data_IF_132552445331
#
_entry.id   IF_132552445331
#
_cell.length_a   1.000
_cell.length_b   1.000
_cell.length_c   1.000
_cell.angle_alpha   90.00
_cell.angle_beta   90.00
_cell.angle_gamma   90.00
#
_symmetry.space_group_name_H-M   'P 1'
#
loop_
_entity.id
_entity.type
_entity.pdbx_description
1 polymer ?
#
# COMPACT_ATOMS: atom_id res chain seq x y z
N UNK A 1 1.16 9.49 -2.06
CA UNK A 1 1.40 8.62 -0.85
C UNK A 1 2.77 8.92 -0.70
N UNK A 2 3.18 9.73 0.35
CA UNK A 2 4.58 10.09 0.43
C UNK A 2 5.16 9.31 1.45
N UNK A 3 5.73 8.42 1.82
CA UNK A 3 6.46 7.23 2.86
C UNK A 3 7.50 8.15 3.27
N UNK A 4 8.20 8.24 4.35
CA UNK A 4 9.10 8.87 5.26
C UNK A 4 9.93 7.37 6.13
N UNK A 5 11.10 7.57 5.92
CA UNK A 5 11.65 6.65 7.22
C UNK A 5 12.99 7.74 7.31
N UNK A 6 13.39 8.85 8.52
CA UNK A 6 14.47 9.56 8.59
C UNK A 6 14.71 10.62 7.69
N UNK A 7 15.42 10.49 6.78
CA UNK A 7 16.02 11.03 5.42
C UNK A 7 15.38 10.29 3.94
N UNK A 8 14.81 8.93 4.63
CA UNK A 8 14.50 8.23 3.33
C UNK A 8 13.33 8.41 2.86
N UNK A 9 13.01 8.11 2.25
CA UNK A 9 11.83 8.57 1.30
C UNK A 9 11.56 7.37 0.11
N UNK A 10 9.97 7.05 -0.27
CA UNK A 10 8.96 6.46 -1.01
C UNK A 10 8.03 6.41 -1.37
N UNK A 11 7.79 7.00 -2.53
CA UNK A 11 6.46 7.69 -2.94
C UNK A 11 5.63 6.04 -3.93
N UNK A 12 4.23 6.00 -3.68
CA UNK A 12 3.51 5.83 -4.59
C UNK A 12 1.90 6.90 -4.92
N UNK A 13 1.82 6.75 -5.85
CA UNK A 13 0.13 7.39 -6.07
C UNK A 13 -0.57 6.53 -5.32
N UNK A 14 -2.34 7.26 -5.28
CA UNK A 14 -2.66 7.24 -4.15
C UNK A 14 -3.22 5.44 -4.63
N UNK A 15 -3.49 5.19 -6.04
CA UNK A 15 -4.35 4.29 -6.69
C UNK A 15 -3.07 3.25 -6.34
N UNK A 16 -2.07 3.04 -6.85
CA UNK A 16 -0.89 1.91 -6.50
C UNK A 16 -0.74 1.87 -5.01
N UNK A 17 -0.87 2.73 -4.54
CA UNK A 17 -0.99 2.90 -2.57
C UNK A 17 -2.03 1.56 -1.98
N UNK A 18 -3.14 1.93 -2.78
CA UNK A 18 -4.19 0.84 -2.63
C UNK A 18 -3.94 -0.51 -3.15
N UNK A 19 -3.47 -0.63 -4.80
CA UNK A 19 -3.40 -1.95 -5.20
C UNK A 19 -2.07 -2.24 -4.36
N UNK A 20 -1.18 -2.02 -3.80
CA UNK A 20 0.10 -2.61 -3.73
C UNK A 20 -0.46 -3.26 -1.84
N UNK A 21 -1.34 -2.76 -0.81
CA UNK A 21 -2.35 -3.13 0.01
C UNK A 21 -3.18 -3.96 -0.25
N UNK A 22 -3.98 -3.72 -1.11
CA UNK A 22 -4.49 -5.02 -1.88
C UNK A 22 -4.10 -6.31 -2.25
N UNK A 23 -2.87 -6.19 -3.14
CA UNK A 23 -2.21 -6.91 -3.10
C UNK A 23 -1.71 -7.66 -1.72
N UNK A 24 -1.17 -6.98 -1.44
CA UNK A 24 -0.45 -7.73 0.22
C UNK A 24 -1.37 -8.24 1.39
N UNK A 25 -2.61 -7.91 1.45
CA UNK A 25 -3.64 -8.13 1.89
C UNK A 25 -3.69 -9.95 0.83
N UNK A 26 -4.00 -10.08 0.10
CA UNK A 26 -4.10 -11.37 -0.85
C UNK A 26 -3.13 -12.19 -0.84
N UNK A 27 -2.15 -11.96 -0.36
CA UNK A 27 -0.37 -12.91 0.06
C UNK A 27 -0.63 -12.78 1.64
N UNK A 28 -1.74 -12.72 2.10
CA UNK A 28 -1.68 -13.05 3.79
C UNK A 28 -1.06 -11.60 4.21
N UNK A 29 -0.72 -10.58 3.97
CA UNK A 29 -0.67 -9.47 4.99
C UNK A 29 -2.22 -9.34 6.03
N UNK A 30 -1.85 -9.03 6.84
CA UNK A 30 -3.05 -8.57 8.07
C UNK A 30 -2.86 -7.22 8.64
N UNK A 31 -3.75 -6.11 7.95
CA UNK A 31 -3.62 -4.92 8.39
C UNK A 31 -3.50 -4.76 9.88
N UNK A 32 -1.80 -4.57 10.76
CA UNK A 32 -2.61 -4.47 12.34
C UNK A 32 -3.03 -2.92 12.94
N UNK A 33 -3.12 -2.56 11.82
CA UNK A 33 -3.16 -0.86 12.48
C UNK A 33 -1.98 0.09 12.06
N UNK A 34 -2.11 1.73 11.93
CA UNK A 34 -1.35 2.62 12.45
C UNK A 34 -1.05 3.36 13.32
N UNK A 35 -0.47 3.68 13.82
CA UNK A 35 -0.53 4.66 15.30
C UNK A 35 -0.66 6.15 14.84
N UNK A 36 -0.90 7.14 15.65
CA UNK A 36 -1.25 8.02 15.44
C UNK A 36 -0.16 9.49 14.89
N UNK A 37 -0.50 10.39 14.14
CA UNK A 37 0.25 11.13 13.59
C UNK A 37 1.16 12.05 15.03
N UNK A 38 2.26 12.52 14.25
CA UNK A 38 3.22 13.41 15.71
C UNK A 38 2.58 14.41 16.00
N UNK A 39 2.73 14.38 17.31
CA UNK A 39 1.75 15.38 18.63
C UNK A 39 0.41 14.79 18.27
N UNK A 40 -0.36 13.85 18.30
CA UNK A 40 -1.41 13.26 18.37
C UNK A 40 -1.29 12.26 19.64
N UNK A 41 -2.11 12.25 20.59
CA UNK A 41 -1.88 11.23 21.38
C UNK A 41 -3.08 10.13 20.70
N UNK A 42 -3.08 8.67 21.16
CA UNK A 42 -3.19 7.33 20.58
C UNK A 42 -5.03 7.53 20.95
N UNK A 43 -5.45 7.79 22.24
CA UNK A 43 -6.41 8.22 22.55
C UNK A 43 -7.30 8.97 22.04
N UNK A 44 -6.75 10.32 21.83
CA UNK A 44 -7.31 10.99 20.78
C UNK A 44 -7.67 10.94 19.29
N UNK A 45 -6.82 10.20 18.80
CA UNK A 45 -6.89 10.06 17.67
C UNK A 45 -8.21 8.70 16.99
N UNK A 46 -9.03 9.28 16.53
CA UNK A 46 -9.65 8.04 15.85
C UNK A 46 -9.56 6.99 15.46
N UNK A 47 -8.27 6.89 14.90
CA UNK A 47 -7.86 5.91 14.14
C UNK A 47 -7.79 6.03 12.58
N UNK A 48 -8.46 7.01 12.30
CA UNK A 48 -9.40 7.55 10.83
C UNK A 48 -8.75 6.99 9.37
N UNK A 49 -8.40 7.31 8.46
CA UNK A 49 -7.74 6.61 7.07
C UNK A 49 -6.49 5.89 7.31
N UNK A 50 -6.22 5.16 9.00
CA UNK A 50 -5.05 4.52 9.52
C UNK A 50 -4.03 4.69 7.85
N UNK A 51 -4.08 3.88 6.91
CA UNK A 51 -3.74 3.35 5.86
C UNK A 51 -3.28 4.33 4.90
N UNK A 52 -4.06 4.86 4.38
CA UNK A 52 -4.91 5.68 3.14
C UNK A 52 -4.81 7.14 3.54
N UNK A 53 -4.87 7.61 4.57
CA UNK A 53 -4.70 9.06 5.21
C UNK A 53 -3.30 9.77 4.68
N UNK A 54 -3.34 10.81 4.76
CA UNK A 54 -1.37 11.58 4.57
C UNK A 54 -1.55 12.55 5.81
N UNK A 55 -1.73 11.89 6.87
CA UNK A 55 -1.43 13.03 8.45
C UNK A 55 -0.08 12.66 9.07
N UNK A 56 0.53 12.22 8.86
CA UNK A 56 1.71 11.73 9.18
C UNK A 56 1.76 10.51 10.04
N UNK A 57 0.41 9.45 9.86
CA UNK A 57 0.13 8.44 10.50
C UNK A 57 1.25 7.68 10.63
N UNK A 58 2.01 6.31 11.60
CA UNK A 58 3.12 5.85 11.69
C UNK A 58 2.44 4.47 11.81
N UNK A 59 3.26 3.93 10.62
CA UNK A 59 3.17 2.31 9.64
C UNK A 59 4.27 1.50 11.12
N UNK A 60 3.88 0.95 11.64
CA UNK A 60 4.61 0.23 12.51
C UNK A 60 5.29 -0.87 12.31
N UNK A 61 6.38 -1.32 12.55
CA UNK A 61 8.10 -1.87 12.11
C UNK A 61 7.18 -3.17 11.83
N UNK A 62 6.73 -3.86 13.09
CA UNK A 62 5.90 -5.18 12.50
C UNK A 62 5.18 -5.34 11.50
N UNK A 63 4.27 -4.40 11.21
CA UNK A 63 3.56 -4.27 9.93
C UNK A 63 4.14 -3.88 8.62
N UNK A 64 5.23 -3.39 8.98
CA UNK A 64 5.90 -2.79 7.81
C UNK A 64 6.75 -4.15 6.96
N UNK A 65 7.32 -4.72 8.50
CA UNK A 65 7.87 -6.44 7.81
C UNK A 65 6.47 -7.34 6.95
N UNK A 66 5.66 -7.41 7.92
CA UNK A 66 4.75 -8.29 7.47
C UNK A 66 4.02 -8.15 5.67
N UNK A 67 3.77 -6.74 5.45
CA UNK A 67 3.62 -6.09 4.28
C UNK A 67 4.83 -6.03 3.57
N UNK A 68 5.57 -5.92 3.60
CA UNK A 68 7.25 -6.60 2.96
C UNK A 68 7.44 -8.27 2.63
N UNK A 69 6.86 -8.91 3.72
CA UNK A 69 6.67 -10.66 3.77
C UNK A 69 6.06 -11.01 2.55
N UNK A 70 4.62 -10.62 2.43
CA UNK A 70 3.70 -10.70 1.70
C UNK A 70 3.79 -9.88 0.18
N UNK A 71 4.12 -9.23 0.06
CA UNK A 71 5.07 -8.92 -1.69
C UNK A 71 5.76 -9.80 -2.07
N UNK A 72 6.72 -10.05 -1.44
CA UNK A 72 8.03 -10.68 -1.22
C UNK A 72 7.25 -12.27 -1.71
N UNK A 73 6.34 -12.52 -1.48
CA UNK A 73 5.44 -14.22 -1.87
C UNK A 73 4.51 -13.91 -3.21
N UNK A 74 4.33 -12.27 -3.39
CA UNK A 74 3.17 -12.34 -4.35
C UNK A 74 4.75 -12.17 -5.75
N UNK A 75 5.53 -11.31 -5.54
CA UNK A 75 7.08 -12.01 -6.61
C UNK A 75 7.59 -12.98 -6.57
N UNK A 76 6.91 -14.35 -5.61
CA UNK A 76 8.26 -15.27 -5.90
C UNK A 76 7.45 -17.03 -6.21
N UNK A 77 6.18 -16.43 -6.16
CA UNK A 77 5.26 -17.15 -7.19
C UNK A 77 4.15 -18.20 -6.73
N UNK A 78 4.13 -18.91 -5.33
CA UNK A 78 3.83 -19.95 -5.01
C UNK A 78 2.35 -19.50 -5.42
N UNK A 79 1.43 -20.07 -5.45
CA UNK A 79 -0.09 -19.67 -6.34
C UNK A 79 -0.70 -19.48 -4.94
N UNK A 80 -1.29 -17.99 -4.94
CA UNK A 80 -1.95 -17.45 -4.33
C UNK A 80 -2.69 -18.14 -2.97
N UNK A 81 -2.51 -18.52 -1.59
CA UNK A 81 -3.38 -19.43 -0.88
C UNK A 81 -4.50 -18.53 -0.87
N UNK A 82 -6.07 -19.17 -1.54
CA UNK A 82 -7.03 -18.90 -1.04
C UNK A 82 -7.58 -18.71 0.09
N UNK A 83 -7.16 -17.16 0.52
CA UNK A 83 -7.22 -17.15 2.32
C UNK A 83 -8.92 -16.24 2.02
N UNK A 84 -9.59 -17.05 3.20
CA UNK A 84 -10.93 -16.77 3.15
C UNK A 84 -10.95 -15.19 3.45
N UNK A 85 -11.25 -14.56 2.61
CA UNK A 85 -11.40 -12.72 3.28
C UNK A 85 -12.47 -12.86 4.43
N UNK A 86 -12.09 -12.41 5.70
CA UNK A 86 -12.82 -11.84 6.53
C UNK A 86 -13.57 -10.28 6.46
N UNK A 87 -14.48 -10.00 7.33
CA UNK A 87 -15.48 -9.13 6.76
C UNK A 87 -14.66 -7.46 6.70
N UNK A 88 -13.71 -7.35 7.71
CA UNK A 88 -12.75 -6.11 8.10
C UNK A 88 -11.66 -5.97 6.77
N UNK A 89 -11.24 -6.97 6.26
CA UNK A 89 -10.47 -7.07 4.93
C UNK A 89 -11.76 -6.24 3.39
N UNK A 90 -12.83 -7.09 3.85
CA UNK A 90 -14.17 -6.58 2.66
C UNK A 90 -13.94 -4.84 2.67
N UNK A 91 -14.51 -4.46 3.84
CA UNK A 91 -14.68 -3.02 4.64
C UNK A 91 -13.38 -2.08 3.51
N UNK A 92 -12.46 -2.71 4.06
CA UNK A 92 -11.00 -1.92 3.61
C UNK A 92 -10.77 -1.70 2.20
N UNK A 93 -10.89 -3.03 1.31
CA UNK A 93 -10.45 -3.18 0.28
C UNK A 93 -11.92 -2.44 -0.34
N UNK A 94 -13.02 -2.05 0.18
CA UNK A 94 -14.57 -1.13 -0.79
C UNK A 94 -14.12 0.15 -0.64
N UNK A 95 -13.13 0.51 0.36
CA UNK A 95 -12.49 1.97 0.46
C UNK A 95 -11.10 2.19 -1.03
N UNK A 96 -10.62 1.57 -0.81
CA UNK A 96 -9.33 1.12 -2.41
C UNK A 96 -10.20 1.36 -3.17
N UNK A 97 -11.13 0.29 -3.61
CA UNK A 97 -11.99 0.29 -4.75
C UNK A 97 -12.52 1.74 -4.78
N UNK A 98 -13.58 2.42 -4.06
CA UNK A 98 -13.81 3.46 -4.24
C UNK A 98 -12.66 5.01 -4.64
N UNK A 99 -12.17 4.90 -4.24
CA UNK A 99 -10.61 5.88 -4.44
C UNK A 99 -10.48 5.26 -5.62
N UNK A 100 -10.22 4.55 -6.52
CA UNK A 100 -10.05 4.06 -7.64
C UNK A 100 -10.97 4.10 -8.86
N UNK A 101 -12.14 4.09 -8.56
CA UNK A 101 -13.41 4.45 -9.34
C UNK A 101 -13.15 5.52 -9.36
N UNK A 102 -13.41 6.64 -8.19
CA UNK A 102 -13.09 7.90 -8.33
C UNK A 102 -11.45 8.86 -9.13
N UNK A 103 -10.77 7.84 -8.81
CA UNK A 103 -9.56 8.45 -9.46
C UNK A 103 -9.24 8.22 -11.03
N UNK A 104 -10.16 7.20 -11.37
CA UNK A 104 -10.46 6.71 -12.92
C UNK A 104 -10.43 8.25 -13.19
N UNK A 105 -11.74 8.90 -13.22
CA UNK A 105 -12.31 9.97 -13.26
C UNK A 105 -11.08 11.40 -13.15
N UNK A 106 -10.65 11.25 -12.35
CA UNK A 106 -9.09 12.52 -12.18
C UNK A 106 -8.18 12.30 -12.34
N UNK A 107 -7.70 11.03 -13.03
CA UNK A 107 -6.00 10.70 -13.48
C UNK A 107 -6.26 10.96 -15.43
N UNK A 108 -7.51 11.59 -15.56
CA UNK A 108 -7.61 12.20 -16.79
C UNK A 108 -7.17 13.47 -17.17
N UNK A 109 -6.95 13.96 -15.63
CA UNK A 109 -7.41 15.75 -15.48
C UNK A 109 -6.00 16.10 -15.01
N UNK A 110 -5.18 15.70 -14.41
CA UNK A 110 -3.91 15.62 -13.69
C UNK A 110 -2.59 14.28 -13.99
N UNK A 111 -1.76 14.47 -14.93
CA UNK A 111 -0.07 14.99 -14.45
C UNK A 111 0.79 15.11 -15.22
N UNK A 112 1.70 16.23 -14.77
CA UNK A 112 2.88 16.89 -15.28
C UNK A 112 4.15 16.36 -14.43
N UNK A 113 3.93 15.59 -13.86
CA UNK A 113 5.50 14.86 -12.74
C UNK A 113 5.13 13.39 -12.76
N UNK A 114 5.67 12.46 -13.91
CA UNK A 114 6.04 11.56 -13.48
C UNK A 114 6.36 10.12 -12.51
N UNK A 115 5.96 10.56 -11.53
CA UNK A 115 6.01 8.94 -10.75
C UNK A 115 5.48 7.40 -11.95
N UNK A 116 6.23 6.49 -12.43
CA UNK A 116 5.79 5.78 -13.04
C UNK A 116 4.22 5.18 -12.79
N UNK A 117 3.53 5.07 -13.87
CA UNK A 117 2.05 4.83 -13.59
C UNK A 117 1.90 3.58 -13.69
N UNK A 118 2.10 2.65 -12.20
CA UNK A 118 2.00 1.13 -11.97
C UNK A 118 0.67 1.38 -11.87
N UNK A 119 -0.28 2.11 -11.18
CA UNK A 119 -1.97 2.26 -10.64
C UNK A 119 -2.49 1.51 -11.78
N UNK A 120 -2.79 1.78 -13.11
CA UNK A 120 -3.98 1.04 -13.77
C UNK A 120 -3.58 -0.73 -14.06
N UNK A 121 -2.49 -0.74 -13.78
CA UNK A 121 -2.18 -2.28 -14.31
C UNK A 121 -2.41 -3.16 -13.38
N UNK A 122 -1.56 -2.59 -11.91
CA UNK A 122 -2.15 -3.61 -10.90
C UNK A 122 -3.49 -3.75 -10.54
N UNK A 123 -5.00 -2.59 -10.64
CA UNK A 123 -6.43 -2.92 -10.27
C UNK A 123 -6.75 -3.65 -11.45
N UNK A 124 -6.30 -3.93 -12.60
CA UNK A 124 -6.63 -4.88 -13.39
C UNK A 124 -6.40 -6.46 -13.12
N UNK A 125 -7.08 -6.88 -12.50
CA UNK A 125 -7.77 -7.98 -12.15
C UNK A 125 -7.11 -8.91 -12.91
N UNK A 126 -5.89 -9.58 -11.91
CA UNK A 126 -5.08 -10.71 -12.20
C UNK A 126 -3.87 -10.24 -13.41
N UNK A 127 -2.17 -10.35 -13.26
CA UNK A 127 -1.79 -11.58 -12.44
C UNK A 127 -0.52 -10.89 -12.28
N UNK A 128 0.50 -11.89 -11.92
CA UNK A 128 1.74 -11.57 -11.59
C UNK A 128 2.39 -11.64 -12.74
N UNK A 129 2.77 -12.22 -13.74
CA UNK A 129 2.55 -12.61 -15.20
C UNK A 129 2.29 -11.10 -16.19
N UNK A 130 1.62 -10.06 -15.61
CA UNK A 130 1.66 -8.56 -16.29
C UNK A 130 2.74 -7.46 -15.69
N UNK A 131 3.55 -8.08 -14.65
CA UNK A 131 4.58 -6.77 -14.12
C UNK A 131 5.84 -6.75 -14.97
N UNK A 132 5.70 -6.11 -15.39
CA UNK A 132 6.78 -5.63 -16.40
C UNK A 132 8.31 -5.70 -15.10
N UNK A 133 9.54 -5.60 -15.93
CA UNK A 133 10.96 -5.38 -15.19
C UNK A 133 10.85 -4.52 -13.59
N UNK A 134 10.43 -3.39 -14.66
CA UNK A 134 10.35 -1.96 -14.01
C UNK A 134 9.75 -1.73 -12.40
N UNK A 135 8.42 -2.40 -12.74
CA UNK A 135 7.32 -2.35 -11.77
C UNK A 135 7.73 -3.76 -11.15
N UNK A 136 8.60 -4.98 -11.27
CA UNK A 136 9.00 -5.57 -10.19
C UNK A 136 10.08 -4.84 -9.90
N UNK A 137 10.90 -4.53 -10.13
CA UNK A 137 11.90 -3.75 -8.88
C UNK A 137 11.45 -2.48 -8.70
N UNK A 138 10.74 -1.94 -8.54
CA UNK A 138 9.95 -0.77 -8.02
C UNK A 138 9.17 -1.61 -6.79
N UNK A 139 8.84 -2.64 -6.87
CA UNK A 139 7.94 -3.48 -5.92
C UNK A 139 9.19 -3.71 -4.75
N UNK A 140 10.46 -4.43 -5.60
CA UNK A 140 11.34 -5.11 -4.71
C UNK A 140 12.04 -3.67 -3.94
N UNK A 141 12.48 -2.37 -4.34
CA UNK A 141 12.82 -1.26 -3.72
C UNK A 141 11.86 -1.20 -2.83
N UNK A 142 10.81 -1.23 -2.59
CA UNK A 142 9.78 -0.95 -1.45
C UNK A 142 10.04 -2.12 -0.42
N UNK A 143 9.96 -3.28 -0.77
CA UNK A 143 10.27 -4.10 0.05
C UNK A 143 11.55 -3.63 0.95
N UNK A 144 12.66 -3.58 0.07
CA UNK A 144 13.80 -3.26 1.09
C UNK A 144 13.55 -1.84 1.75
N UNK A 145 12.58 -0.83 1.70
CA UNK A 145 12.30 -0.29 2.14
C UNK A 145 11.47 -0.33 3.84
N UNK A 146 10.81 -1.21 3.33
CA UNK A 146 10.05 -2.07 4.22
C UNK A 146 10.40 -2.64 5.56
N UNK A 147 11.94 -3.35 4.68
CA UNK A 147 12.57 -4.43 5.55
C UNK A 147 13.52 -3.29 6.93
N UNK A 148 13.66 -1.93 6.62
CA UNK A 148 13.79 -0.96 7.01
C UNK A 148 13.29 -0.89 8.82
N UNK A 149 11.80 -0.96 8.52
CA UNK A 149 11.24 -0.93 9.95
C UNK A 149 9.99 0.29 9.71
N UNK A 150 9.70 0.72 10.53
CA UNK A 150 8.85 1.69 10.94
C UNK A 150 8.91 2.65 9.90
N UNK A 151 7.65 3.58 9.20
CA UNK A 151 7.38 4.64 8.52
C UNK A 151 6.43 5.63 8.87
N UNK A 152 6.45 6.57 8.24
CA UNK A 152 5.10 7.51 8.35
C UNK A 152 4.84 7.70 6.86
N UNK A 153 3.34 8.58 6.78
CA UNK A 153 2.67 8.50 5.36
C UNK A 153 2.33 9.87 5.55
N UNK A 154 2.43 10.85 4.50
CA UNK A 154 2.21 11.85 4.39
C UNK A 154 1.85 12.20 2.76
#
# INVERSE_FOLDING_TARGET
>A
MDLYRGKEYFRWNTVDWAAVLETAMNYGWQPMGTGPPRGCLKKDWDGGNAYYGNEGQLFYARDTKNLGTALEIFLSGPETPQLTRNKRQREMLSFGTRLAGEVQDLAKLIDGRTAPTIGTKLIQKKTRERLDDDQRKYIKQFISFCRKGSFRIY
#
